data_IF_624365088786
#
_entry.id   IF_624365088786
#
_cell.length_a   1.000
_cell.length_b   1.000
_cell.length_c   1.000
_cell.angle_alpha   90.00
_cell.angle_beta   90.00
_cell.angle_gamma   90.00
#
_symmetry.space_group_name_H-M   'P 1'
#
loop_
_entity.id
_entity.type
_entity.pdbx_description
1 polymer ?
#
# COMPACT_ATOMS: atom_id res chain seq x y z
N UNK A 1 -19.09 -72.33 -31.53
CA UNK A 1 -18.50 -71.34 -29.90
C UNK A 1 -17.10 -71.31 -30.13
N UNK A 2 -16.00 -71.90 -30.48
CA UNK A 2 -14.70 -71.28 -30.50
C UNK A 2 -14.12 -69.69 -31.14
N UNK A 3 -15.16 -69.76 -32.41
CA UNK A 3 -14.72 -69.09 -33.26
C UNK A 3 -15.32 -67.67 -32.65
N UNK A 4 -16.50 -67.31 -32.10
CA UNK A 4 -17.22 -66.39 -31.59
C UNK A 4 -16.30 -65.91 -29.79
N UNK A 5 -15.67 -67.14 -29.62
CA UNK A 5 -14.80 -66.20 -28.39
C UNK A 5 -13.21 -66.16 -29.22
N UNK A 6 -12.98 -66.14 -30.37
CA UNK A 6 -11.82 -65.62 -30.61
C UNK A 6 -11.71 -64.22 -31.55
N UNK A 7 -13.35 -63.94 -32.00
CA UNK A 7 -14.12 -63.00 -32.10
C UNK A 7 -13.84 -61.84 -31.38
N UNK A 8 -14.32 -62.34 -30.27
CA UNK A 8 -14.31 -61.31 -28.83
C UNK A 8 -13.49 -60.81 -28.41
N UNK A 9 -12.09 -62.01 -28.65
CA UNK A 9 -11.14 -61.54 -28.02
C UNK A 9 -9.79 -60.78 -29.16
N UNK A 10 -10.77 -60.67 -30.12
CA UNK A 10 -9.86 -59.65 -31.34
C UNK A 10 -10.32 -58.40 -31.03
N UNK A 11 -11.79 -58.07 -30.48
CA UNK A 11 -12.50 -57.08 -30.37
C UNK A 11 -12.17 -56.30 -29.05
N UNK A 12 -11.62 -57.21 -28.25
CA UNK A 12 -11.56 -56.72 -26.75
C UNK A 12 -10.05 -56.16 -26.63
N UNK A 13 -9.28 -56.95 -27.53
CA UNK A 13 -7.75 -56.36 -28.02
C UNK A 13 -7.80 -55.40 -28.51
N UNK A 14 -8.35 -54.91 -29.61
CA UNK A 14 -8.23 -53.61 -30.33
C UNK A 14 -8.73 -52.58 -29.39
N UNK A 15 -10.04 -52.90 -28.61
CA UNK A 15 -10.81 -52.09 -27.36
C UNK A 15 -9.76 -51.52 -26.82
N UNK A 16 -8.55 -52.32 -26.07
CA UNK A 16 -7.51 -52.02 -24.89
C UNK A 16 -6.48 -51.57 -25.37
N UNK A 17 -6.16 -51.63 -26.77
CA UNK A 17 -4.92 -50.77 -27.54
C UNK A 17 -5.42 -49.76 -28.15
N UNK A 18 -6.65 -49.43 -28.56
CA UNK A 18 -6.93 -47.84 -28.41
C UNK A 18 -6.99 -46.96 -27.27
N UNK A 19 -7.97 -48.06 -26.54
CA UNK A 19 -7.82 -47.29 -24.97
C UNK A 19 -6.51 -46.65 -24.13
N UNK A 20 -5.54 -47.75 -24.57
CA UNK A 20 -4.45 -47.39 -23.98
C UNK A 20 -3.86 -46.38 -24.77
N UNK A 21 -3.59 -45.93 -26.48
CA UNK A 21 -3.20 -45.23 -27.00
C UNK A 21 -4.05 -43.60 -26.95
N UNK A 22 -5.03 -43.72 -26.41
CA UNK A 22 -5.44 -42.68 -25.92
C UNK A 22 -5.30 -41.79 -24.60
N UNK A 23 -5.28 -42.70 -23.57
CA UNK A 23 -4.03 -42.64 -22.42
C UNK A 23 -3.03 -42.19 -22.45
N UNK A 24 -2.36 -42.64 -23.58
CA UNK A 24 -0.74 -41.97 -23.81
C UNK A 24 -1.00 -40.21 -24.58
N UNK A 25 -1.87 -40.25 -25.26
CA UNK A 25 -2.21 -39.26 -26.03
C UNK A 25 -2.63 -38.25 -24.77
N UNK A 26 -3.83 -38.64 -23.56
CA UNK A 26 -3.91 -37.47 -23.03
C UNK A 26 -3.01 -37.45 -22.00
N UNK A 27 -1.71 -37.83 -21.45
CA UNK A 27 -0.76 -38.04 -20.76
C UNK A 27 0.41 -37.10 -21.07
N UNK A 28 0.53 -37.00 -22.60
CA UNK A 28 1.15 -36.38 -23.30
C UNK A 28 0.66 -35.13 -22.97
N UNK A 29 -0.43 -34.70 -23.56
CA UNK A 29 -1.19 -33.66 -23.40
C UNK A 29 -1.11 -32.80 -22.30
N UNK A 30 -1.24 -33.73 -21.26
CA UNK A 30 -1.31 -33.36 -19.63
C UNK A 30 0.37 -32.58 -19.39
N UNK A 31 1.08 -33.64 -19.92
CA UNK A 31 2.36 -33.33 -20.14
C UNK A 31 2.89 -31.60 -20.65
N UNK A 32 2.69 -31.64 -21.46
CA UNK A 32 2.40 -30.65 -22.62
C UNK A 32 2.12 -29.57 -21.99
N UNK A 33 0.45 -29.45 -21.53
CA UNK A 33 -0.36 -28.09 -20.36
C UNK A 33 0.60 -28.21 -19.20
N UNK A 34 0.73 -28.98 -18.19
CA UNK A 34 1.97 -28.93 -17.43
C UNK A 34 3.31 -28.35 -18.07
N UNK A 35 4.26 -28.47 -18.92
CA UNK A 35 5.10 -28.11 -19.22
C UNK A 35 5.27 -26.56 -19.54
N UNK A 36 3.64 -26.04 -20.06
CA UNK A 36 2.84 -24.42 -20.14
C UNK A 36 2.80 -24.00 -18.93
N UNK A 37 2.80 -24.61 -17.83
CA UNK A 37 2.12 -23.91 -16.44
C UNK A 37 3.17 -23.86 -15.70
N UNK A 38 3.69 -22.77 -14.93
CA UNK A 38 4.74 -22.20 -13.89
C UNK A 38 5.45 -23.60 -13.49
N UNK A 39 6.66 -23.89 -13.59
CA UNK A 39 7.74 -24.04 -12.89
C UNK A 39 7.50 -23.97 -11.18
N UNK A 40 6.51 -24.84 -10.91
CA UNK A 40 5.90 -24.76 -9.10
C UNK A 40 7.23 -24.91 -8.41
N UNK A 41 8.00 -25.71 -8.89
CA UNK A 41 9.08 -25.82 -7.80
C UNK A 41 9.97 -24.50 -7.74
N UNK A 42 10.73 -24.01 -9.10
CA UNK A 42 11.24 -22.84 -8.84
C UNK A 42 10.78 -21.56 -8.36
N UNK A 43 8.86 -21.15 -8.44
CA UNK A 43 8.65 -20.64 -7.53
C UNK A 43 8.41 -20.50 -6.26
N UNK A 44 8.37 -21.95 -5.75
CA UNK A 44 8.44 -22.42 -4.31
C UNK A 44 9.53 -22.18 -3.97
N UNK A 45 10.96 -22.34 -4.65
CA UNK A 45 12.36 -22.15 -4.07
C UNK A 45 12.53 -20.65 -3.73
N UNK A 46 11.98 -19.40 -4.96
CA UNK A 46 11.97 -17.82 -5.19
C UNK A 46 11.31 -17.52 -3.80
N UNK A 47 10.11 -18.36 -3.85
CA UNK A 47 9.20 -17.51 -2.60
C UNK A 47 10.06 -18.15 -0.99
N UNK A 48 10.74 -19.38 -1.10
CA UNK A 48 11.72 -19.64 0.47
C UNK A 48 12.33 -18.03 0.40
N UNK A 49 13.27 -18.40 -0.84
CA UNK A 49 14.29 -17.43 -0.51
C UNK A 49 13.90 -16.10 -0.01
N UNK A 50 12.93 -15.77 -0.62
CA UNK A 50 12.35 -13.83 -0.62
C UNK A 50 11.67 -14.37 1.06
N UNK A 51 10.85 -14.78 1.64
CA UNK A 51 10.64 -15.09 2.76
C UNK A 51 11.88 -15.07 4.40
N UNK A 52 12.90 -15.88 3.54
CA UNK A 52 14.29 -15.91 3.90
C UNK A 52 15.15 -14.33 4.49
N UNK A 53 15.03 -13.64 2.79
CA UNK A 53 15.81 -12.65 2.67
C UNK A 53 14.86 -11.42 3.67
N UNK A 54 13.84 -11.67 3.66
CA UNK A 54 13.12 -10.74 4.20
C UNK A 54 12.81 -10.36 5.63
N UNK A 55 13.57 -11.87 6.49
CA UNK A 55 13.59 -11.99 7.79
C UNK A 55 11.91 -12.68 8.23
N UNK A 56 11.24 -13.53 7.33
CA UNK A 56 10.20 -13.86 7.51
C UNK A 56 10.05 -15.10 8.02
N UNK A 57 9.62 -15.65 9.78
CA UNK A 57 9.76 -16.53 10.46
C UNK A 57 8.63 -17.22 10.57
N UNK A 58 7.49 -17.38 10.01
CA UNK A 58 6.24 -17.91 9.98
C UNK A 58 5.79 -19.20 9.39
N UNK A 59 6.60 -19.39 8.60
CA UNK A 59 6.59 -20.40 7.81
C UNK A 59 7.55 -20.77 6.48
N UNK A 60 8.16 -22.14 5.94
CA UNK A 60 8.30 -22.18 4.61
C UNK A 60 7.29 -23.15 3.52
N UNK A 61 7.57 -22.90 2.34
CA UNK A 61 6.97 -24.12 1.77
C UNK A 61 7.71 -25.15 1.27
N UNK A 62 7.56 -26.42 1.35
CA UNK A 62 8.17 -27.79 1.19
C UNK A 62 7.72 -28.50 0.33
N UNK A 63 8.18 -29.41 -0.97
CA UNK A 63 7.50 -30.53 -1.60
C UNK A 63 7.02 -31.60 -0.86
N UNK A 64 5.99 -31.68 -0.72
CA UNK A 64 5.12 -32.78 -0.26
C UNK A 64 5.65 -34.17 -0.47
N UNK A 65 6.23 -35.21 0.28
CA UNK A 65 6.45 -36.56 -0.14
C UNK A 65 5.92 -37.08 -0.86
N UNK A 66 6.03 -37.92 -1.93
CA UNK A 66 5.33 -38.82 -2.89
C UNK A 66 4.43 -38.25 -3.72
N UNK A 67 4.23 -36.74 -3.84
CA UNK A 67 3.15 -36.38 -4.23
C UNK A 67 4.30 -35.08 -5.37
N UNK A 68 4.43 -35.41 -6.59
CA UNK A 68 5.01 -34.26 -7.65
C UNK A 68 4.04 -33.12 -7.51
N UNK A 69 4.69 -31.69 -7.41
CA UNK A 69 3.95 -30.57 -7.29
C UNK A 69 2.58 -30.01 -6.52
N UNK A 70 3.10 -31.09 -5.42
CA UNK A 70 2.12 -30.62 -4.29
C UNK A 70 2.89 -30.14 -2.87
N UNK A 71 3.14 -29.21 -2.76
CA UNK A 71 3.75 -28.39 -1.57
C UNK A 71 2.50 -28.26 0.05
N UNK A 72 3.28 -28.47 0.72
CA UNK A 72 2.87 -27.99 2.41
C UNK A 72 3.85 -27.00 2.91
N UNK A 73 3.06 -26.62 4.10
CA UNK A 73 3.34 -25.27 4.45
C UNK A 73 3.79 -26.11 5.94
N UNK A 74 5.67 -25.55 6.07
CA UNK A 74 6.10 -26.09 7.42
C UNK A 74 6.64 -25.08 8.10
N UNK A 75 6.17 -25.14 9.46
CA UNK A 75 6.58 -24.23 10.54
C UNK A 75 7.82 -24.52 11.05
N UNK A 76 8.56 -23.50 11.70
CA UNK A 76 9.81 -23.43 11.86
C UNK A 76 10.29 -24.44 13.07
N UNK A 77 9.78 -25.01 13.82
CA UNK A 77 9.90 -26.07 14.27
C UNK A 77 9.93 -27.88 13.60
N UNK A 78 9.51 -27.51 11.79
CA UNK A 78 9.57 -28.29 11.05
C UNK A 78 8.64 -29.57 11.45
N UNK A 79 6.75 -28.92 12.00
CA UNK A 79 6.12 -29.69 11.07
C UNK A 79 5.40 -29.21 10.49
N UNK A 80 4.33 -29.83 9.50
CA UNK A 80 3.55 -29.36 9.25
C UNK A 80 2.00 -28.85 9.25
N UNK A 81 2.04 -27.34 8.87
CA UNK A 81 0.81 -26.43 9.36
C UNK A 81 -0.14 -27.52 8.88
N UNK A 82 -1.37 -27.81 10.16
CA UNK A 82 -2.08 -28.54 9.94
C UNK A 82 -3.34 -27.58 9.71
N UNK A 83 -3.26 -26.27 10.00
CA UNK A 83 -4.00 -25.52 9.85
C UNK A 83 -3.31 -23.63 9.86
N UNK A 84 -3.69 -22.82 8.47
CA UNK A 84 -3.32 -21.81 8.14
C UNK A 84 -4.32 -20.85 8.49
N UNK A 85 -3.75 -19.67 9.27
CA UNK A 85 -5.13 -18.48 9.32
C UNK A 85 -5.10 -17.78 7.70
N UNK A 86 -6.36 -16.97 7.87
CA UNK A 86 -6.64 -16.91 6.85
C UNK A 86 -5.47 -15.60 6.30
N UNK A 87 -5.14 -15.11 6.70
CA UNK A 87 -4.08 -13.92 6.77
C UNK A 87 -2.75 -14.53 5.82
N UNK A 88 -2.24 -16.06 6.43
CA UNK A 88 -0.99 -17.06 6.15
C UNK A 88 -1.73 -17.16 4.50
N UNK A 89 -3.04 -17.51 4.39
CA UNK A 89 -3.10 -18.04 3.21
C UNK A 89 -3.21 -16.89 2.31
N UNK A 90 -4.23 -15.67 2.63
CA UNK A 90 -3.96 -14.89 1.50
C UNK A 90 -2.36 -14.19 1.34
N UNK A 91 -1.17 -14.42 2.31
CA UNK A 91 0.00 -13.83 1.81
C UNK A 91 0.59 -14.90 0.92
N UNK A 92 0.72 -16.55 1.14
CA UNK A 92 0.94 -17.70 0.67
C UNK A 92 0.65 -17.48 -1.07
N UNK A 93 -1.25 -17.05 -1.17
CA UNK A 93 -1.89 -16.65 -2.49
C UNK A 93 -1.00 -15.60 -3.28
N UNK A 94 -0.34 -14.55 -2.66
CA UNK A 94 -0.22 -13.40 -3.00
C UNK A 94 1.43 -13.24 -3.04
N UNK A 95 1.87 -13.90 -2.51
CA UNK A 95 3.38 -15.02 -3.19
C UNK A 95 3.46 -15.38 -4.44
N UNK A 96 2.72 -16.55 -4.43
CA UNK A 96 2.21 -17.22 -5.53
C UNK A 96 2.39 -16.73 -6.85
N UNK A 97 0.86 -15.54 -6.70
CA UNK A 97 0.76 -14.35 -7.62
C UNK A 97 1.80 -13.61 -8.38
N UNK A 98 2.44 -13.22 -6.85
CA UNK A 98 3.63 -12.45 -7.33
C UNK A 98 4.96 -12.98 -8.49
N UNK A 99 5.01 -14.41 -8.16
CA UNK A 99 6.21 -15.58 -9.43
C UNK A 99 5.65 -15.31 -10.58
N UNK A 100 3.84 -15.77 -10.75
CA UNK A 100 2.96 -15.65 -11.79
C UNK A 100 3.40 -14.57 -12.66
N UNK A 101 3.59 -13.29 -12.14
CA UNK A 101 3.31 -11.93 -12.76
C UNK A 101 5.16 -12.15 -13.02
N UNK A 102 5.84 -12.30 -12.53
CA UNK A 102 7.41 -12.42 -12.47
C UNK A 102 7.61 -12.80 -13.64
N UNK A 103 7.23 -14.15 -13.89
CA UNK A 103 7.21 -15.09 -14.74
C UNK A 103 8.02 -15.94 -14.76
N UNK A 104 8.19 -16.59 -13.58
CA UNK A 104 8.92 -17.90 -12.86
C UNK A 104 8.46 -19.15 -13.04
N UNK A 105 8.57 -19.53 -14.66
CA UNK A 105 7.76 -20.73 -15.13
C UNK A 105 8.33 -20.72 -16.42
N UNK A 106 9.26 -19.93 -17.34
CA UNK A 106 9.58 -20.00 -18.33
C UNK A 106 10.72 -20.22 -18.94
N UNK A 107 11.16 -20.61 -17.79
CA UNK A 107 12.97 -21.48 -18.29
C UNK A 107 12.56 -22.54 -18.69
N UNK A 108 12.79 -22.88 -19.84
CA UNK A 108 13.40 -23.99 -20.82
C UNK A 108 12.40 -24.98 -20.90
N UNK A 109 11.36 -24.54 -22.00
CA UNK A 109 11.38 -25.39 -23.21
C UNK A 109 12.26 -25.41 -24.26
N UNK A 110 13.42 -25.51 -24.33
CA UNK A 110 13.84 -25.07 -25.68
C UNK A 110 13.62 -26.20 -26.64
N UNK A 111 12.67 -25.28 -27.67
CA UNK A 111 11.86 -26.00 -28.71
C UNK A 111 13.22 -26.38 -29.65
N UNK A 112 13.27 -27.42 -29.56
CA UNK A 112 14.36 -28.42 -30.72
C UNK A 112 13.52 -28.62 -31.82
N UNK A 113 13.71 -27.85 -32.85
CA UNK A 113 13.41 -27.71 -34.15
C UNK A 113 15.21 -28.31 -35.11
N UNK A 114 14.44 -29.71 -35.40
CA UNK A 114 15.77 -30.02 -36.20
C UNK A 114 15.21 -29.67 -37.99
N UNK A 115 15.84 -28.70 -38.63
CA UNK A 115 15.43 -29.05 -39.78
C UNK A 115 17.00 -28.68 -40.83
N UNK A 116 16.73 -30.12 -41.38
CA UNK A 116 18.40 -30.27 -42.30
C UNK A 116 19.54 -30.72 -40.95
N UNK A 117 19.40 -31.65 -39.97
CA UNK A 117 20.22 -32.42 -39.21
C UNK A 117 20.86 -31.18 -38.92
N UNK A 118 20.29 -29.87 -38.40
CA UNK A 118 21.30 -28.81 -37.19
C UNK A 118 20.09 -28.68 -36.18
N UNK A 119 20.66 -28.75 -35.54
CA UNK A 119 20.04 -28.88 -33.97
C UNK A 119 20.11 -27.40 -34.03
N UNK A 120 19.12 -26.54 -33.79
CA UNK A 120 19.19 -24.75 -33.20
C UNK A 120 18.85 -24.86 -32.33
N UNK A 121 19.28 -24.65 -30.95
CA UNK A 121 18.49 -24.49 -29.65
C UNK A 121 17.55 -23.20 -29.85
N UNK A 122 16.49 -22.80 -30.09
CA UNK A 122 15.89 -21.64 -30.29
C UNK A 122 15.92 -21.46 -28.15
N UNK A 123 17.02 -20.22 -28.10
CA UNK A 123 16.55 -19.93 -26.45
C UNK A 123 15.29 -19.42 -26.56
N UNK A 124 14.99 -19.52 -25.23
CA UNK A 124 13.57 -19.37 -24.55
C UNK A 124 12.78 -17.91 -25.23
N UNK A 125 11.60 -18.05 -25.91
CA UNK A 125 11.12 -16.40 -26.53
C UNK A 125 10.23 -16.39 -25.12
N UNK A 126 11.23 -15.60 -24.26
CA UNK A 126 10.54 -15.06 -23.25
C UNK A 126 8.87 -14.69 -23.28
N UNK A 127 8.06 -14.65 -22.48
CA UNK A 127 6.43 -14.43 -22.67
C UNK A 127 6.44 -13.02 -23.03
N UNK A 128 6.46 -12.57 -23.62
CA UNK A 128 6.76 -11.11 -24.23
C UNK A 128 5.56 -10.34 -24.26
N UNK A 129 4.30 -10.86 -23.97
CA UNK A 129 2.79 -10.57 -23.54
C UNK A 129 3.08 -9.60 -22.80
N UNK A 130 2.72 -8.29 -23.00
CA UNK A 130 1.61 -7.38 -22.33
C UNK A 130 1.20 -7.87 -20.87
N UNK A 131 1.16 -7.72 -19.99
CA UNK A 131 0.45 -7.89 -18.46
C UNK A 131 -0.33 -6.83 -18.17
N UNK A 132 -1.36 -7.21 -18.16
CA UNK A 132 -2.38 -6.07 -17.13
C UNK A 132 -2.48 -7.19 -15.51
N UNK A 133 -1.95 -5.84 -14.44
CA UNK A 133 -2.29 -6.71 -13.15
C UNK A 133 -3.54 -5.98 -12.41
N UNK A 134 -3.68 -6.78 -11.83
CA UNK A 134 -5.01 -6.55 -11.01
C UNK A 134 -4.99 -6.56 -9.55
N UNK A 135 -4.97 -5.74 -8.74
CA UNK A 135 -4.79 -6.51 -6.87
C UNK A 135 -5.59 -6.04 -6.52
N UNK A 136 -6.62 -6.60 -5.92
CA UNK A 136 -7.66 -6.25 -5.12
C UNK A 136 -7.92 -6.96 -3.73
N UNK A 137 -7.30 -6.08 -3.33
CA UNK A 137 -7.10 -6.23 -1.53
C UNK A 137 -6.69 -6.83 -0.89
N UNK A 138 -5.07 -7.28 -1.22
CA UNK A 138 -4.12 -7.54 -0.94
C UNK A 138 -3.81 -8.00 0.57
N UNK A 139 -3.74 -7.22 1.28
CA UNK A 139 -3.76 -7.17 2.88
C UNK A 139 -4.98 -7.54 3.65
N UNK A 140 -5.81 -7.93 3.52
CA UNK A 140 -6.21 -8.04 4.12
C UNK A 140 -6.57 -9.48 4.90
N UNK A 141 -7.14 -9.27 6.57
CA UNK A 141 -6.39 -10.12 7.62
C UNK A 141 -4.89 -10.28 8.17
N UNK A 142 -3.86 -9.34 7.12
CA UNK A 142 -2.11 -9.79 7.82
C UNK A 142 -2.13 -9.00 8.52
N UNK A 143 -0.55 -9.54 9.42
CA UNK A 143 -0.19 -8.19 10.26
C UNK A 143 0.42 -7.56 9.45
N UNK A 144 1.22 -7.13 10.43
CA UNK A 144 2.52 -5.52 10.09
C UNK A 144 3.78 -5.93 9.31
N UNK A 145 3.88 -7.07 9.44
CA UNK A 145 5.61 -7.50 9.24
C UNK A 145 5.07 -8.66 7.76
N UNK A 146 3.80 -9.02 7.69
CA UNK A 146 3.23 -9.41 6.36
C UNK A 146 2.82 -8.53 5.57
N UNK A 147 2.10 -7.29 6.03
CA UNK A 147 1.52 -6.38 5.01
C UNK A 147 2.99 -5.22 4.64
N UNK A 148 3.93 -5.43 5.30
CA UNK A 148 5.33 -4.94 4.90
C UNK A 148 5.83 -5.14 3.58
N UNK A 149 6.12 -6.77 3.57
CA UNK A 149 6.89 -7.72 2.86
C UNK A 149 5.48 -7.53 1.58
N UNK A 150 4.16 -7.86 1.97
CA UNK A 150 2.99 -7.53 0.47
C UNK A 150 3.35 -6.01 -0.51
N UNK A 151 3.50 -4.51 0.85
CA UNK A 151 3.80 -3.48 -0.23
C UNK A 151 4.91 -3.42 -0.69
N UNK A 152 6.10 -3.78 0.00
CA UNK A 152 7.59 -4.07 -0.85
C UNK A 152 7.02 -4.47 -2.39
N UNK A 153 6.58 -5.53 -2.34
CA UNK A 153 6.53 -6.51 -3.90
C UNK A 153 5.71 -5.65 -4.59
N UNK A 154 4.56 -5.29 -3.81
CA UNK A 154 3.79 -4.11 -4.97
C UNK A 154 4.57 -2.93 -5.27
N UNK A 155 4.95 -2.13 -4.39
CA UNK A 155 6.11 -1.43 -5.16
C UNK A 155 7.33 -1.53 -6.17
N UNK A 156 7.73 -2.79 -6.00
CA UNK A 156 8.15 -3.70 -6.98
C UNK A 156 7.55 -3.76 -8.63
N UNK A 157 6.90 -4.21 -8.08
CA UNK A 157 5.73 -4.02 -9.52
C UNK A 157 5.02 -2.70 -10.58
N UNK A 158 5.25 -2.26 -9.36
CA UNK A 158 4.79 -0.48 -9.96
C UNK A 158 5.94 0.34 -10.52
N UNK A 159 7.34 0.21 -10.16
CA UNK A 159 8.39 0.16 -10.64
C UNK A 159 8.65 -0.23 -11.96
N UNK A 160 8.61 -1.11 -11.85
CA UNK A 160 8.83 -2.40 -13.22
C UNK A 160 7.34 -1.58 -14.19
N UNK A 161 6.51 -1.54 -13.72
CA UNK A 161 5.53 -0.60 -14.89
C UNK A 161 5.84 0.66 -15.24
N UNK A 162 6.38 1.29 -14.37
CA UNK A 162 6.80 2.86 -14.32
C UNK A 162 8.51 2.92 -15.67
N UNK A 163 9.03 1.50 -15.22
CA UNK A 163 9.98 1.84 -16.20
C UNK A 163 9.96 1.44 -17.40
N UNK A 164 8.45 0.60 -17.95
CA UNK A 164 8.21 -0.27 -19.50
C UNK A 164 7.71 0.98 -20.23
N UNK A 165 7.32 2.24 -19.63
CA UNK A 165 6.84 3.35 -20.41
C UNK A 165 7.26 3.27 -21.65
N UNK A 166 8.85 3.07 -22.28
CA UNK A 166 9.46 3.31 -23.16
C UNK A 166 9.55 1.65 -24.01
N UNK A 167 8.21 1.30 -24.56
CA UNK A 167 8.13 0.33 -25.69
C UNK A 167 9.15 0.02 -26.61
N UNK A 168 9.59 1.33 -26.79
CA UNK A 168 10.95 0.74 -28.24
C UNK A 168 11.97 0.44 -27.40
N UNK A 169 12.76 0.26 -26.05
CA UNK A 169 13.90 0.31 -25.79
C UNK A 169 13.94 -1.56 -24.95
N UNK A 170 12.59 -1.97 -25.05
CA UNK A 170 12.22 -3.51 -24.51
C UNK A 170 13.46 -4.28 -24.54
N UNK A 171 14.20 -4.63 -23.57
CA UNK A 171 15.23 -5.32 -23.27
C UNK A 171 14.69 -7.15 -23.09
N UNK A 172 15.01 -7.98 -23.86
CA UNK A 172 14.23 -8.81 -24.08
C UNK A 172 13.70 -9.97 -23.26
N UNK A 173 14.52 -9.91 -22.19
CA UNK A 173 14.54 -10.78 -20.81
C UNK A 173 13.58 -10.55 -19.65
N UNK A 174 13.17 -9.90 -19.46
CA UNK A 174 12.33 -8.94 -18.83
C UNK A 174 10.67 -9.21 -18.66
N UNK A 175 10.14 -9.47 -17.51
CA UNK A 175 8.56 -9.40 -17.16
C UNK A 175 8.09 -8.01 -17.51
N UNK A 176 6.91 -8.07 -18.32
CA UNK A 176 6.68 -6.74 -18.95
C UNK A 176 4.85 -6.49 -18.19
N UNK A 177 5.06 -5.49 -17.24
CA UNK A 177 3.47 -5.02 -17.08
C UNK A 177 3.45 -3.38 -17.75
N UNK A 178 2.30 -4.10 -18.48
CA UNK A 178 1.68 -2.51 -19.18
C UNK A 178 0.97 -1.62 -18.31
N UNK A 179 0.08 -2.26 -17.48
CA UNK A 179 -0.52 -1.78 -16.61
C UNK A 179 -0.93 -2.27 -15.35
N UNK A 180 -1.14 -1.69 -14.04
CA UNK A 180 -1.37 -2.10 -12.89
C UNK A 180 -2.70 -1.13 -12.24
N UNK A 181 -3.15 -1.97 -11.74
CA UNK A 181 -4.72 -1.70 -11.29
C UNK A 181 -4.23 -2.07 -9.51
N UNK A 182 -4.60 -1.39 -8.46
CA UNK A 182 -4.64 -2.00 -7.20
C UNK A 182 -5.92 -0.71 -6.18
N UNK A 183 -6.60 -1.95 -5.50
CA UNK A 183 -8.21 -1.20 -5.04
C UNK A 183 -7.26 -1.79 -3.64
N UNK A 184 -7.84 -1.01 -3.10
CA UNK A 184 -7.71 -1.29 -1.35
C UNK A 184 -8.25 -0.82 -0.73
N UNK A 185 -9.09 -1.14 0.78
CA UNK A 185 -9.42 -0.12 1.43
C UNK A 185 -8.40 0.10 2.64
N UNK A 186 -7.22 -0.12 3.04
CA UNK A 186 -6.53 -0.46 3.89
C UNK A 186 -5.32 1.05 3.46
N UNK A 187 -5.42 1.89 4.59
CA UNK A 187 -5.41 2.96 4.39
C UNK A 187 -3.42 2.90 4.33
N UNK A 188 -2.96 2.24 5.34
CA UNK A 188 -1.45 2.03 5.64
C UNK A 188 -0.97 1.74 4.41
N UNK A 189 -1.51 0.59 3.66
CA UNK A 189 -1.16 -0.48 2.13
C UNK A 189 -1.23 0.74 1.18
N UNK A 190 -1.96 1.58 1.02
CA UNK A 190 -2.34 2.63 0.40
C UNK A 190 -1.01 3.89 0.33
N UNK A 191 -0.46 4.18 1.76
CA UNK A 191 0.04 4.63 1.87
C UNK A 191 2.01 4.59 1.50
N UNK A 192 1.72 3.26 1.68
CA UNK A 192 3.13 2.82 1.58
C UNK A 192 3.37 2.67 -0.31
N UNK A 193 2.32 1.63 -0.96
CA UNK A 193 2.58 1.52 -2.26
C UNK A 193 2.76 3.22 -3.12
N UNK A 194 1.94 4.28 -2.60
CA UNK A 194 1.42 5.79 -3.32
C UNK A 194 2.85 6.34 -2.75
N UNK A 195 3.88 6.08 -2.17
CA UNK A 195 5.23 6.50 -1.72
C UNK A 195 5.90 7.08 -3.19
N UNK A 196 6.21 8.01 -3.34
CA UNK A 196 6.71 8.94 -4.31
C UNK A 196 6.15 8.71 -5.63
N UNK A 197 4.77 8.17 -5.63
CA UNK A 197 4.04 8.38 -7.14
C UNK A 197 2.89 9.52 -7.23
N UNK A 198 2.94 10.37 -6.45
CA UNK A 198 2.29 11.66 -6.26
C UNK A 198 2.77 12.79 -7.39
N UNK A 199 3.84 12.64 -7.48
CA UNK A 199 4.61 13.36 -8.81
C UNK A 199 4.73 12.67 -10.32
N UNK A 200 4.21 11.44 -10.24
CA UNK A 200 4.21 10.90 -11.61
C UNK A 200 2.89 11.02 -12.58
N UNK A 201 2.44 12.26 -12.82
CA UNK A 201 0.63 12.27 -13.25
C UNK A 201 0.75 11.67 -14.31
N UNK A 202 2.05 11.96 -15.39
CA UNK A 202 1.33 11.25 -16.65
C UNK A 202 1.12 9.41 -16.62
N UNK A 203 1.78 9.00 -15.53
CA UNK A 203 1.87 7.31 -15.06
C UNK A 203 1.21 7.08 -14.35
N UNK A 204 0.69 7.66 -13.18
CA UNK A 204 -0.16 7.26 -11.79
C UNK A 204 -0.98 7.91 -11.73
N UNK A 205 -2.52 7.69 -11.73
CA UNK A 205 -3.58 8.37 -10.86
C UNK A 205 -4.09 7.74 -9.87
N UNK A 206 -4.35 8.60 -9.25
CA UNK A 206 -5.18 8.01 -8.17
C UNK A 206 -6.97 8.41 -7.94
N UNK A 207 -7.65 7.37 -7.84
CA UNK A 207 -9.22 7.45 -8.00
C UNK A 207 -9.56 7.07 -6.38
N UNK A 208 -10.48 7.79 -5.78
CA UNK A 208 -11.48 7.16 -4.47
C UNK A 208 -13.26 6.72 -4.85
N UNK A 209 -13.02 5.55 -4.75
CA UNK A 209 -14.91 5.06 -4.82
C UNK A 209 -15.33 5.06 -3.40
N UNK A 210 -16.59 5.63 -3.50
CA UNK A 210 -17.33 6.16 -2.41
C UNK A 210 -18.78 5.76 -3.03
N UNK A 211 -19.40 5.28 -1.82
CA UNK A 211 -20.93 4.36 -1.83
C UNK A 211 -21.86 5.17 -0.81
N UNK A 212 -22.63 5.76 -1.38
CA UNK A 212 -23.57 6.46 -0.60
C UNK A 212 -25.14 5.57 -1.16
N UNK A 213 -26.19 5.71 -0.68
CA UNK A 213 -27.90 5.28 -0.92
C UNK A 213 -27.03 4.03 -2.10
N UNK A 214 -26.50 2.82 -1.59
CA UNK A 214 -26.10 1.79 -2.68
C UNK A 214 -25.68 2.32 -3.85
N UNK A 215 -25.96 4.10 -4.05
CA UNK A 215 -24.84 3.47 -5.55
C UNK A 215 -23.32 4.18 -5.19
N UNK A 216 -22.70 3.28 -6.42
CA UNK A 216 -20.59 3.68 -5.82
C UNK A 216 -20.30 4.95 -6.90
N UNK A 217 -19.70 5.79 -6.99
CA UNK A 217 -19.45 6.74 -7.67
C UNK A 217 -17.46 6.69 -7.14
N UNK A 218 -16.92 6.79 -8.38
CA UNK A 218 -15.88 6.93 -8.77
C UNK A 218 -15.49 8.46 -9.12
N UNK A 219 -14.22 8.92 -8.26
CA UNK A 219 -13.60 10.38 -8.09
C UNK A 219 -11.80 10.64 -8.68
N UNK A 220 -11.98 10.94 -9.64
CA UNK A 220 -10.15 10.88 -9.79
C UNK A 220 -9.83 12.12 -8.90
N UNK A 221 -8.45 11.73 -8.07
CA UNK A 221 -8.07 12.94 -7.34
C UNK A 221 -6.95 13.58 -8.02
N UNK A 222 -7.45 14.63 -8.06
CA UNK A 222 -6.44 15.53 -9.00
C UNK A 222 -6.40 16.67 -8.31
N UNK A 223 -5.45 17.64 -7.96
CA UNK A 223 -5.47 19.31 -8.24
C UNK A 223 -5.89 20.00 -9.55
N UNK A 224 -6.71 20.69 -9.46
CA UNK A 224 -7.65 21.57 -10.93
C UNK A 224 -6.23 22.69 -10.77
N UNK A 225 -5.59 23.12 -11.70
CA UNK A 225 -4.63 24.24 -11.60
C UNK A 225 -5.82 25.01 -11.63
N UNK A 226 -4.90 26.13 -11.06
CA UNK A 226 -5.27 27.47 -10.91
C UNK A 226 -5.16 28.74 -11.70
N UNK A 227 -4.87 28.07 -12.69
CA UNK A 227 -4.60 28.67 -14.66
C UNK A 227 -4.59 27.92 -15.40
N UNK A 228 -4.77 28.43 -16.46
CA UNK A 228 -4.99 27.62 -17.62
C UNK A 228 -3.53 27.77 -18.19
N UNK A 229 -2.61 27.72 -17.36
CA UNK A 229 -1.07 27.57 -17.88
C UNK A 229 -0.39 26.39 -16.98
N UNK A 230 -1.41 26.48 -15.78
CA UNK A 230 -0.71 25.23 -14.87
C UNK A 230 -0.95 24.16 -15.26
N UNK A 231 -0.63 22.73 -15.27
CA UNK A 231 -1.05 21.34 -15.45
C UNK A 231 -1.28 21.08 -14.20
N UNK A 232 -2.54 19.95 -14.26
CA UNK A 232 -3.23 18.92 -13.25
C UNK A 232 -2.30 18.39 -12.63
N UNK A 233 -2.08 18.53 -10.69
CA UNK A 233 -1.17 17.13 -10.59
C UNK A 233 -1.84 16.50 -9.69
N UNK A 234 -1.47 15.30 -9.30
CA UNK A 234 -2.01 14.08 -8.75
C UNK A 234 -2.52 14.79 -7.36
N UNK A 235 -3.15 14.06 -6.40
CA UNK A 235 -3.58 14.48 -5.02
C UNK A 235 -3.52 13.25 -4.63
N UNK A 236 -2.65 12.62 -3.66
CA UNK A 236 -3.13 11.34 -3.11
C UNK A 236 -4.04 11.40 -1.90
N UNK A 237 -5.51 10.19 -2.14
CA UNK A 237 -6.66 10.73 -1.52
C UNK A 237 -6.21 9.85 0.38
N UNK A 238 -5.16 9.34 0.29
CA UNK A 238 -4.82 9.07 1.83
C UNK A 238 -3.59 10.08 2.11
N UNK A 239 -3.68 11.24 2.94
CA UNK A 239 -3.17 12.43 3.66
C UNK A 239 -2.54 11.58 4.72
N UNK A 240 -1.43 12.62 5.17
CA UNK A 240 -1.00 12.39 6.18
C UNK A 240 -1.67 13.05 7.46
N UNK A 241 -2.87 12.16 8.56
CA UNK A 241 -4.15 13.15 9.30
C UNK A 241 -3.48 14.52 10.08
N UNK A 242 -1.93 14.76 10.17
CA UNK A 242 -1.46 16.03 10.69
C UNK A 242 -1.21 17.10 9.38
N UNK A 243 -0.85 16.56 8.29
CA UNK A 243 -0.99 17.36 6.89
C UNK A 243 -2.92 18.04 6.58
N UNK A 244 -3.75 17.11 6.69
CA UNK A 244 -4.75 17.39 6.48
C UNK A 244 -5.28 18.33 7.45
N UNK A 245 -4.98 17.88 8.55
CA UNK A 245 -5.25 19.09 9.73
C UNK A 245 -4.66 20.97 9.73
N UNK A 246 -3.66 20.55 9.41
CA UNK A 246 -3.16 22.01 8.76
C UNK A 246 -3.81 22.44 7.25
N UNK A 247 -3.83 21.54 6.23
CA UNK A 247 -4.52 21.75 5.44
C UNK A 247 -6.55 22.73 5.86
N UNK A 248 -7.24 21.67 6.98
CA UNK A 248 -8.23 22.35 7.22
C UNK A 248 -8.19 23.47 7.90
N UNK A 249 -7.00 24.01 8.77
CA UNK A 249 -6.73 24.92 9.66
C UNK A 249 -6.38 26.34 8.63
N UNK A 250 -5.97 26.23 7.44
CA UNK A 250 -6.12 27.06 6.48
C UNK A 250 -7.07 27.34 5.57
N UNK A 251 -7.82 26.71 5.64
CA UNK A 251 -8.98 26.53 4.75
C UNK A 251 -10.22 27.40 6.05
N UNK A 252 -10.03 26.97 7.09
CA UNK A 252 -11.32 27.53 8.16
C UNK A 252 -11.36 28.76 8.40
N UNK A 253 -12.60 29.28 8.10
CA UNK A 253 -12.76 30.95 8.19
C UNK A 253 -14.01 31.08 9.48
N UNK A 254 -14.26 30.27 10.21
CA UNK A 254 -15.24 29.70 11.19
C UNK A 254 -14.63 29.43 12.45
N UNK A 255 -14.46 30.31 13.68
CA UNK A 255 -14.28 30.13 14.80
C UNK A 255 -13.93 28.85 15.69
N UNK A 256 -15.37 27.94 15.84
CA UNK A 256 -15.58 26.99 16.41
C UNK A 256 -14.41 25.58 15.44
N UNK A 257 -15.00 25.12 14.62
CA UNK A 257 -14.09 24.56 13.65
C UNK A 257 -12.37 24.84 13.55
N UNK A 258 -12.38 25.93 13.84
CA UNK A 258 -10.83 26.24 13.85
C UNK A 258 -10.55 25.77 15.01
N UNK A 259 -11.22 26.37 16.07
CA UNK A 259 -10.95 25.90 17.63
C UNK A 259 -10.57 24.20 18.00
N UNK A 260 -11.33 23.85 16.95
CA UNK A 260 -10.91 21.91 17.01
C UNK A 260 -9.86 21.69 16.46
N UNK A 261 -9.76 22.30 15.31
CA UNK A 261 -8.01 21.82 14.30
C UNK A 261 -7.26 22.57 15.26
N UNK A 262 -7.22 23.33 15.67
CA UNK A 262 -5.98 24.09 16.03
C UNK A 262 -5.75 23.32 17.74
N UNK A 263 -6.53 22.63 18.08
CA UNK A 263 -6.42 21.28 19.41
C UNK A 263 -5.58 20.16 19.04
N UNK A 264 -6.39 19.88 17.95
CA UNK A 264 -6.16 18.49 17.24
C UNK A 264 -4.46 19.03 16.79
N UNK A 265 -4.16 19.71 16.56
CA UNK A 265 -2.37 20.15 15.94
C UNK A 265 -1.75 20.38 16.80
N UNK A 266 -2.10 21.11 18.08
CA UNK A 266 -1.70 21.20 18.96
C UNK A 266 -1.13 19.82 19.55
N UNK A 267 -2.28 19.00 20.22
CA UNK A 267 -2.00 17.58 20.76
C UNK A 267 -1.39 16.49 20.09
N UNK A 268 -1.16 16.96 18.56
CA UNK A 268 -0.66 16.24 17.75
C UNK A 268 0.66 16.28 17.53
N UNK A 269 1.20 17.81 17.74
CA UNK A 269 2.46 18.38 17.69
C UNK A 269 3.31 18.37 18.87
N UNK A 270 2.68 18.38 19.74
CA UNK A 270 3.22 18.36 21.20
C UNK A 270 3.31 17.01 21.73
N UNK A 271 2.20 16.39 21.91
CA UNK A 271 2.14 14.73 22.52
C UNK A 271 2.52 13.95 21.48
N UNK A 272 2.46 13.96 20.45
CA UNK A 272 3.19 12.66 19.30
C UNK A 272 4.04 13.03 18.93
N UNK A 273 4.68 14.39 18.85
CA UNK A 273 5.71 14.35 17.72
C UNK A 273 6.84 14.86 18.79
N UNK A 274 6.42 15.73 19.85
CA UNK A 274 7.59 16.45 20.80
C UNK A 274 7.26 15.38 22.18
N UNK A 275 6.58 14.98 22.37
CA UNK A 275 6.65 13.27 23.34
C UNK A 275 6.35 14.30 25.05
N UNK A 276 5.16 15.09 24.81
CA UNK A 276 5.23 15.96 26.13
C UNK A 276 4.23 15.00 26.54
N UNK A 277 3.86 14.88 27.66
CA UNK A 277 3.14 13.57 28.87
C UNK A 277 1.48 13.90 28.33
N UNK A 278 0.43 13.09 28.31
CA UNK A 278 -0.47 13.23 27.99
C UNK A 278 -1.13 14.18 28.94
N UNK A 279 -2.62 14.56 28.62
CA UNK A 279 -3.45 14.55 29.48
C UNK A 279 -3.38 16.74 29.90
N UNK A 280 -2.36 16.80 29.52
CA UNK A 280 -2.44 18.79 30.01
C UNK A 280 -0.64 19.64 28.99
N UNK A 281 -0.97 19.30 27.61
CA UNK A 281 -0.79 20.65 27.10
C UNK A 281 -0.75 21.87 27.29
N UNK A 282 -2.15 22.34 27.63
CA UNK A 282 -2.18 23.53 28.31
C UNK A 282 -0.96 23.85 29.68
N UNK A 283 -1.04 22.90 30.48
CA UNK A 283 0.11 22.81 31.54
C UNK A 283 1.77 22.78 31.20
N UNK A 284 1.89 22.02 30.29
CA UNK A 284 3.33 22.08 30.12
C UNK A 284 3.82 23.56 29.43
N UNK A 285 2.76 24.27 28.33
CA UNK A 285 3.28 25.34 27.45
C UNK A 285 2.94 26.42 28.47
N UNK A 286 2.28 26.19 29.54
CA UNK A 286 1.66 27.44 30.36
C UNK A 286 2.65 27.72 32.04
N UNK A 287 2.98 26.54 32.29
CA UNK A 287 4.02 26.33 33.69
C UNK A 287 5.34 26.45 33.67
N UNK A 288 5.47 25.30 32.46
CA UNK A 288 6.86 24.95 32.28
C UNK A 288 7.60 26.39 31.41
N UNK A 289 6.65 26.57 30.45
CA UNK A 289 7.31 27.78 29.56
C UNK A 289 6.79 28.89 29.72
N UNK A 290 6.07 29.54 30.70
CA UNK A 290 5.33 31.02 30.99
C UNK A 290 6.43 31.78 30.92
N UNK A 291 7.68 31.94 30.71
CA UNK A 291 8.46 32.75 30.61
C UNK A 291 8.68 33.14 29.63
N UNK A 292 8.53 32.15 29.01
CA UNK A 292 8.64 32.30 27.28
C UNK A 292 8.13 33.39 26.76
N UNK A 293 6.62 33.23 27.42
CA UNK A 293 5.64 34.28 27.12
C UNK A 293 4.85 35.61 27.87
N UNK A 294 6.33 35.84 28.49
CA UNK A 294 6.46 37.32 29.44
C UNK A 294 7.50 38.15 28.26
N UNK A 295 7.34 39.09 28.03
CA UNK A 295 7.94 40.15 27.54
C UNK A 295 8.48 40.68 28.23
N UNK A 296 9.64 41.48 28.41
CA UNK A 296 10.08 42.64 28.96
C UNK A 296 11.02 43.80 28.14
N UNK A 297 10.09 45.12 28.85
CA UNK A 297 10.58 46.15 28.24
C UNK A 297 11.92 46.37 28.75
N UNK A 298 12.34 47.96 28.04
CA UNK A 298 14.16 48.38 28.33
C UNK A 298 14.07 49.03 29.98
N UNK A 299 13.00 49.34 30.23
CA UNK A 299 13.08 49.44 32.16
C UNK A 299 12.89 48.58 32.80
N UNK A 300 12.19 47.08 32.16
CA UNK A 300 12.22 45.93 33.00
C UNK A 300 10.90 45.42 33.64
N UNK A 301 9.64 46.26 32.90
CA UNK A 301 8.53 46.05 33.17
C UNK A 301 8.08 44.62 32.00
N UNK A 302 7.53 43.91 32.76
CA UNK A 302 7.04 42.85 32.27
C UNK A 302 5.73 42.81 31.81
N UNK A 303 5.24 42.45 30.35
CA UNK A 303 4.47 42.49 29.76
C UNK A 303 3.78 40.74 29.75
N UNK A 304 2.26 40.90 30.02
CA UNK A 304 2.02 39.51 30.28
C UNK A 304 1.12 39.17 29.18
N UNK A 305 0.86 40.47 27.75
CA UNK A 305 -0.51 40.01 27.36
C UNK A 305 -0.62 38.78 26.58
N UNK A 306 0.76 38.21 25.88
CA UNK A 306 0.98 37.19 24.94
C UNK A 306 0.58 35.79 26.26
N UNK A 307 0.54 35.72 27.17
CA UNK A 307 0.48 34.77 28.20
C UNK A 307 -0.56 34.69 28.32
N UNK A 308 -1.61 35.57 28.73
CA UNK A 308 -3.03 35.89 28.54
C UNK A 308 -3.84 35.48 27.03
N UNK A 309 -3.85 35.64 26.19
CA UNK A 309 -3.48 35.51 24.98
C UNK A 309 -3.87 33.47 24.50
N UNK A 310 -2.64 33.21 24.95
CA UNK A 310 -2.02 31.97 24.97
C UNK A 310 -2.91 31.19 26.02
N UNK A 311 -3.23 31.65 27.64
CA UNK A 311 -4.18 30.88 28.68
C UNK A 311 -5.59 30.98 27.89
N UNK A 312 -6.00 31.94 27.65
CA UNK A 312 -7.53 32.11 27.15
C UNK A 312 -7.37 31.14 25.95
N UNK A 313 -6.86 31.49 24.61
CA UNK A 313 -7.23 30.19 23.87
C UNK A 313 -6.45 28.42 24.19
N UNK A 314 -5.97 28.53 25.28
CA UNK A 314 -5.63 27.36 25.77
C UNK A 314 -6.72 26.90 26.65
N UNK A 315 -7.14 27.18 27.32
CA UNK A 315 -8.51 26.86 28.19
C UNK A 315 -9.68 26.90 27.62
N UNK A 316 -9.91 27.68 26.45
CA UNK A 316 -11.65 27.80 25.58
C UNK A 316 -10.72 26.01 24.97
N UNK A 317 -9.88 25.57 24.57
CA UNK A 317 -9.78 24.64 23.35
C UNK A 317 -9.66 23.63 24.42
N UNK A 318 -8.83 23.43 26.12
CA UNK A 318 -9.09 22.15 27.00
C UNK A 318 -10.27 22.30 27.39
N UNK A 319 -10.99 23.10 27.87
CA UNK A 319 -12.49 22.65 28.75
C UNK A 319 -13.36 21.67 27.96
N UNK A 320 -13.03 21.23 26.94
CA UNK A 320 -13.71 19.82 26.43
C UNK A 320 -13.66 18.36 27.09
N UNK A 321 -12.80 18.18 28.15
CA UNK A 321 -12.23 17.21 28.50
C UNK A 321 -12.83 17.11 29.74
N UNK A 322 -13.93 17.72 30.39
CA UNK A 322 -14.70 17.49 31.86
C UNK A 322 -16.51 17.92 31.59
N UNK A 323 -16.84 18.56 30.35
CA UNK A 323 -18.39 19.03 30.34
C UNK A 323 -19.27 18.20 29.13
N UNK A 324 -19.66 17.62 29.57
CA UNK A 324 -20.91 17.26 28.41
C UNK A 324 -22.12 17.84 28.10
N UNK A 325 -22.23 18.70 29.01
CA UNK A 325 -23.03 20.22 28.90
C UNK A 325 -22.75 21.39 29.28
N UNK A 326 -21.71 21.72 27.97
CA UNK A 326 -21.18 23.38 28.25
C UNK A 326 -21.88 23.82 27.38
N UNK A 327 -22.72 24.89 27.41
CA UNK A 327 -23.59 25.56 26.65
C UNK A 327 -22.04 26.19 26.77
N UNK A 328 -21.46 25.81 25.02
CA UNK A 328 -19.80 26.65 24.94
C UNK A 328 -20.80 27.89 23.52
N UNK A 329 -21.19 28.87 24.69
CA UNK A 329 -21.63 30.20 23.90
C UNK A 329 -20.42 30.79 23.48
N UNK A 330 -19.86 30.38 22.10
CA UNK A 330 -19.43 31.30 21.30
C UNK A 330 -20.10 31.90 20.29
N UNK A 331 -20.03 33.16 20.43
CA UNK A 331 -20.79 34.00 19.37
C UNK A 331 -19.36 33.73 18.18
N UNK A 332 -20.10 33.21 17.04
CA UNK A 332 -19.63 32.99 15.87
C UNK A 332 -19.27 34.50 15.21
N UNK A 333 -18.89 35.53 16.01
CA UNK A 333 -18.40 37.05 15.85
C UNK A 333 -16.53 36.60 15.86
N UNK A 334 -16.48 36.22 16.62
CA UNK A 334 -14.83 36.45 16.61
C UNK A 334 -13.67 35.87 15.65
N UNK A 335 -13.34 36.66 15.69
CA UNK A 335 -12.18 36.59 14.31
C UNK A 335 -11.56 35.74 14.16
N UNK A 336 -11.33 35.07 13.23
CA UNK A 336 -10.76 33.65 13.12
C UNK A 336 -9.52 33.95 13.05
N UNK A 337 -8.77 34.73 12.36
CA UNK A 337 -7.87 35.35 12.12
C UNK A 337 -6.97 35.83 13.57
N UNK A 338 -7.56 35.73 14.56
CA UNK A 338 -6.99 36.03 15.94
C UNK A 338 -6.33 35.07 16.39
N UNK A 339 -7.14 33.93 16.71
CA UNK A 339 -6.96 33.22 16.60
C UNK A 339 -5.74 32.07 16.00
N UNK A 340 -5.81 32.45 14.42
CA UNK A 340 -4.28 31.89 14.08
C UNK A 340 -3.24 32.40 14.22
N UNK A 341 -3.27 33.97 14.74
CA UNK A 341 -2.17 34.63 15.06
C UNK A 341 -1.39 34.14 16.68
N UNK A 342 -2.19 33.61 17.49
CA UNK A 342 -2.25 33.23 18.93
C UNK A 342 -1.70 32.06 18.54
N UNK A 343 -1.79 31.18 17.37
CA UNK A 343 -1.73 29.73 17.67
C UNK A 343 0.06 29.88 17.16
N UNK A 344 -0.32 30.95 15.92
CA UNK A 344 1.40 31.33 15.45
C UNK A 344 2.61 31.73 16.60
N UNK A 345 2.14 32.96 17.39
CA UNK A 345 2.80 33.18 18.59
C UNK A 345 3.00 31.81 19.46
N UNK A 346 2.37 30.91 19.76
CA UNK A 346 2.80 29.68 20.44
C UNK A 346 3.43 28.94 19.86
N UNK A 347 3.49 28.55 18.55
CA UNK A 347 4.97 27.85 18.25
C UNK A 347 6.30 28.68 18.14
N UNK A 348 6.32 30.33 17.73
CA UNK A 348 6.70 31.27 17.79
C UNK A 348 7.91 31.14 19.13
N UNK A 349 6.95 31.32 20.27
CA UNK A 349 7.32 31.39 22.32
C UNK A 349 8.26 30.13 21.94
N UNK A 350 7.78 28.67 21.66
CA UNK A 350 8.33 27.64 22.04
C UNK A 350 9.82 27.24 20.79
N UNK A 351 9.73 28.39 20.20
CA UNK A 351 11.13 28.04 19.63
C UNK A 351 10.73 26.85 18.35
N UNK A 352 9.19 26.66 17.71
CA UNK A 352 8.77 26.25 16.82
C UNK A 352 8.08 26.84 15.33
N UNK A 353 8.48 27.99 15.30
CA UNK A 353 8.28 28.82 14.63
C UNK A 353 8.31 28.35 13.27
N UNK A 354 9.92 27.51 12.93
CA UNK A 354 10.18 26.96 11.11
C UNK A 354 9.16 26.05 11.05
N UNK A 355 8.47 25.89 12.21
CA UNK A 355 7.44 23.92 11.86
C UNK A 355 6.16 24.57 11.29
N UNK A 356 5.88 25.94 12.30
CA UNK A 356 5.11 26.30 11.97
C UNK A 356 4.81 27.05 10.15
N UNK A 357 6.03 27.88 10.03
CA UNK A 357 6.04 28.01 8.60
C UNK A 357 5.78 27.16 7.73
N UNK A 358 6.82 26.50 7.75
CA UNK A 358 6.97 25.14 6.82
C UNK A 358 5.46 24.55 6.73
N UNK A 359 4.22 24.24 7.69
CA UNK A 359 3.16 24.01 7.42
C UNK A 359 1.85 24.99 6.96
N UNK A 360 2.28 25.69 7.67
CA UNK A 360 1.19 27.25 7.33
C UNK A 360 1.70 27.37 5.37
N UNK A 361 2.68 27.43 5.46
CA UNK A 361 3.36 28.23 3.91
C UNK A 361 2.94 27.43 3.09
N UNK A 362 3.26 26.35 3.23
CA UNK A 362 3.11 25.26 1.79
C UNK A 362 2.34 25.39 0.86
N UNK A 363 1.75 26.59 0.90
CA UNK A 363 0.58 26.38 -0.36
C UNK A 363 0.18 27.78 -0.81
N UNK A 364 1.30 28.68 -0.69
CA UNK A 364 1.70 30.19 -0.80
C UNK A 364 2.15 30.41 -2.44
N UNK A 365 2.54 28.99 -2.90
CA UNK A 365 2.55 28.79 -4.58
C UNK A 365 2.69 27.93 -5.41
#
# INVERSE_FOLDING_TARGET
GLKGADDELTKLGNEYKAKRSRAVQIQTEVSQLRSQTINTSEAVDNINKLLKDSGFQGFNLKEKENEQDVYEVIRENGEVAEKLSEGEKNFIAFLYFYQLVKGSGQAGSAAIITTDGQTQTMKNVADNRDKIVVIDDPVSSMDSNTLFIVSSLVHEMIEVCNNNVNYAERIMDGTYIKQIFILTHNAYFHREISYNQVSRYESVSFFMIRKSDNISTIEECINKPKSNLEDPTNRNPVQNSYAALWEEYMALNSTIPLLNVIRRILDYYFIQLCGYRENNVRKEILEIHKDDFVDEDEVGRKDYTKLHLATAMLSYIGCAEGFVDGFNLVEDCSDADQYKKVLEMIFDKLGQKQHYDMMAIKKRD
#
